data_IF_380062739138
#
_entry.id   IF_380062739138
#
_cell.length_a   1.000
_cell.length_b   1.000
_cell.length_c   1.000
_cell.angle_alpha   90.00
_cell.angle_beta   90.00
_cell.angle_gamma   90.00
#
_symmetry.space_group_name_H-M   'P 1'
#
loop_
_entity.id
_entity.type
_entity.pdbx_description
1 polymer ?
#
# COMPACT_ATOMS: atom_id res chain seq x y z
N UNK A 1 2.11 -20.33 8.32
CA UNK A 1 3.08 -20.72 7.07
C UNK A 1 2.17 -20.01 5.86
N UNK A 2 2.73 -19.50 5.06
CA UNK A 2 2.44 -18.71 3.77
C UNK A 2 1.07 -19.30 3.25
N UNK A 3 -0.30 -18.71 2.95
CA UNK A 3 -1.45 -19.34 2.05
C UNK A 3 -0.70 -19.80 1.09
N UNK A 4 -1.58 -21.19 0.36
CA UNK A 4 -0.90 -22.18 -0.83
C UNK A 4 -0.68 -20.92 -2.22
N UNK A 5 -2.16 -19.31 -2.24
CA UNK A 5 -2.35 -19.23 -3.34
C UNK A 5 -1.64 -17.89 -3.02
N UNK A 6 -0.56 -17.63 -1.79
CA UNK A 6 0.06 -16.26 -1.72
C UNK A 6 1.56 -16.54 -2.63
N UNK A 7 2.12 -15.38 -3.06
CA UNK A 7 3.10 -15.31 -3.95
C UNK A 7 4.07 -14.91 -2.64
N UNK A 8 5.32 -15.60 -2.81
CA UNK A 8 6.79 -15.39 -2.12
C UNK A 8 7.26 -14.39 -2.24
N UNK A 9 6.84 -13.27 -3.52
CA UNK A 9 7.17 -12.28 -3.64
C UNK A 9 6.16 -11.23 -4.65
N UNK A 10 6.01 -10.19 -4.09
CA UNK A 10 5.25 -9.43 -4.71
C UNK A 10 6.02 -7.65 -5.26
N UNK A 11 5.90 -8.04 -6.40
CA UNK A 11 6.28 -6.49 -7.46
C UNK A 11 5.75 -6.53 -8.64
N UNK A 12 4.05 -5.64 -8.66
CA UNK A 12 3.29 -4.70 -9.21
C UNK A 12 4.79 -3.93 -10.68
N UNK A 13 4.26 -4.66 -11.94
CA UNK A 13 3.98 -3.74 -13.24
C UNK A 13 3.20 -2.66 -13.41
N UNK A 14 3.60 -0.92 -13.20
CA UNK A 14 2.69 -0.17 -13.15
C UNK A 14 2.68 0.43 -14.90
N UNK A 15 3.51 -0.41 -15.34
CA UNK A 15 3.67 0.61 -17.24
C UNK A 15 2.73 0.26 -17.62
N UNK A 16 1.52 -0.43 -17.60
CA UNK A 16 0.02 -0.38 -18.38
C UNK A 16 -0.60 1.20 -17.72
N UNK A 17 -0.93 1.45 -16.32
CA UNK A 17 -1.41 2.11 -15.94
C UNK A 17 -0.33 3.82 -15.96
N UNK A 18 0.43 4.01 -16.37
CA UNK A 18 1.48 4.86 -16.45
C UNK A 18 1.27 5.62 -17.87
N UNK A 19 0.96 4.04 -19.03
CA UNK A 19 0.84 4.70 -20.34
C UNK A 19 -0.29 5.04 -20.80
N UNK A 20 -1.48 4.32 -20.13
CA UNK A 20 -2.98 4.97 -20.42
C UNK A 20 -3.29 5.57 -19.77
N UNK A 21 -3.35 5.74 -18.45
CA UNK A 21 -4.16 6.30 -17.47
C UNK A 21 -2.60 7.81 -17.14
N UNK A 22 -1.95 7.72 -17.33
CA UNK A 22 -1.18 9.17 -16.89
C UNK A 22 -0.61 8.80 -15.28
N UNK A 23 -0.77 7.52 -14.66
CA UNK A 23 -0.97 7.34 -13.50
C UNK A 23 -0.03 6.71 -12.73
N UNK A 24 0.51 7.69 -11.40
CA UNK A 24 1.50 6.59 -10.71
C UNK A 24 1.40 7.09 -9.48
N UNK A 25 2.23 6.18 -8.32
CA UNK A 25 2.01 6.04 -6.90
C UNK A 25 2.87 7.40 -6.61
N UNK A 26 2.23 8.42 -6.09
CA UNK A 26 3.14 9.64 -5.18
C UNK A 26 3.02 9.96 -4.13
N UNK A 27 2.43 8.65 -2.89
CA UNK A 27 2.53 8.87 -1.66
C UNK A 27 3.91 8.33 -1.22
N UNK A 28 5.10 8.23 -0.78
CA UNK A 28 5.99 7.51 -0.80
C UNK A 28 5.72 6.69 0.92
N UNK A 29 6.02 5.56 1.17
CA UNK A 29 5.67 4.67 1.50
C UNK A 29 5.82 5.13 3.02
N UNK A 30 6.77 5.99 3.75
CA UNK A 30 6.87 6.28 4.75
C UNK A 30 5.47 7.39 5.21
N UNK A 31 5.57 8.20 4.29
CA UNK A 31 4.61 8.88 4.66
C UNK A 31 3.08 8.70 4.57
N UNK A 32 3.35 7.49 4.05
CA UNK A 32 1.36 6.66 4.03
C UNK A 32 1.54 6.04 5.09
N UNK A 33 2.40 5.34 5.83
CA UNK A 33 2.54 5.06 6.86
C UNK A 33 1.85 5.51 7.88
N UNK A 34 2.94 6.77 8.28
CA UNK A 34 2.83 8.18 8.92
C UNK A 34 1.32 8.24 9.78
N UNK A 35 0.37 9.14 8.18
CA UNK A 35 -0.78 9.45 8.20
C UNK A 35 -2.01 7.53 8.26
N UNK A 36 -1.64 7.04 8.15
CA UNK A 36 -2.46 5.62 8.37
C UNK A 36 -2.31 5.14 9.99
N UNK A 37 -1.11 5.73 10.89
CA UNK A 37 -0.65 5.64 12.18
C UNK A 37 -1.35 6.51 12.74
N UNK A 38 -1.87 7.44 12.43
CA UNK A 38 -2.15 8.61 13.33
C UNK A 38 -3.78 8.52 12.96
N UNK A 39 -4.15 8.14 11.81
CA UNK A 39 -5.52 7.64 11.63
C UNK A 39 -6.27 6.21 12.68
N UNK A 40 -5.07 5.63 13.10
CA UNK A 40 -5.71 4.46 13.65
C UNK A 40 -5.64 5.22 15.00
N UNK A 41 -4.93 5.88 15.73
CA UNK A 41 -4.60 6.41 17.03
C UNK A 41 -5.93 7.43 17.28
N UNK A 42 -6.39 7.98 16.16
CA UNK A 42 -7.79 8.79 16.25
C UNK A 42 -8.41 7.97 16.81
N UNK A 43 -8.96 7.11 15.50
CA UNK A 43 -10.08 6.38 15.39
C UNK A 43 -10.53 4.55 15.70
N UNK A 44 -8.97 4.25 16.50
CA UNK A 44 -9.54 2.85 17.06
C UNK A 44 -8.83 3.00 18.18
N UNK A 45 -10.39 2.27 19.41
CA UNK A 45 -9.66 2.09 20.52
C UNK A 45 -9.27 0.95 20.19
N UNK A 46 -8.01 1.03 21.71
CA UNK A 46 -7.58 -0.11 22.02
C UNK A 46 -8.14 -0.26 23.62
N UNK A 47 -8.82 -1.40 23.68
CA UNK A 47 -9.93 -2.14 24.83
C UNK A 47 -8.64 -2.88 25.34
#
# INVERSE_FOLDING_TARGET
PLPIDDPVRRCADLSKANRILKWQPTTPLREGLMKTIAWFKDNVKID
#
